data_IF_468412282150
#
_entry.id   IF_468412282150
#
_cell.length_a   1.000
_cell.length_b   1.000
_cell.length_c   1.000
_cell.angle_alpha   90.00
_cell.angle_beta   90.00
_cell.angle_gamma   90.00
#
_symmetry.space_group_name_H-M   'P 1'
#
loop_
_entity.id
_entity.type
_entity.pdbx_description
1 polymer ?
#
# COMPACT_ATOMS: atom_id res chain seq x y z
N UNK A 1 -0.34 -10.54 42.92
CA UNK A 1 0.54 -10.37 42.25
C UNK A 1 0.54 -9.63 40.67
N UNK A 2 0.33 -8.73 40.59
CA UNK A 2 0.22 -7.92 38.82
C UNK A 2 1.51 -7.59 38.53
N UNK A 3 1.73 -8.29 37.69
CA UNK A 3 3.23 -8.75 36.74
C UNK A 3 3.96 -7.23 36.20
N UNK A 4 4.38 -6.61 36.45
CA UNK A 4 5.11 -5.22 36.12
C UNK A 4 4.97 -5.37 34.48
N UNK A 5 3.79 -5.18 33.98
CA UNK A 5 3.94 -4.94 32.32
C UNK A 5 5.36 -4.29 31.60
N UNK A 6 6.56 -4.58 31.72
CA UNK A 6 7.12 -3.29 31.32
C UNK A 6 7.22 -3.10 29.90
N UNK A 7 6.62 -2.33 29.30
CA UNK A 7 6.81 -1.74 27.74
C UNK A 7 8.10 -2.36 27.39
N UNK A 8 8.54 -3.37 26.31
CA UNK A 8 9.77 -4.09 26.24
C UNK A 8 10.22 -2.78 25.40
N UNK A 9 10.96 -1.59 25.34
CA UNK A 9 11.66 -1.19 24.07
C UNK A 9 12.26 -2.13 23.35
N UNK A 10 11.38 -1.98 22.10
CA UNK A 10 12.15 -2.69 20.93
C UNK A 10 13.02 -2.50 19.68
N UNK A 11 13.81 -2.90 19.78
CA UNK A 11 14.88 -1.96 18.35
C UNK A 11 14.57 -3.18 17.07
N UNK A 12 14.43 -1.95 16.22
CA UNK A 12 14.01 -2.98 14.89
C UNK A 12 15.35 -2.67 13.62
N UNK A 13 15.21 -3.73 12.98
CA UNK A 13 16.49 -3.54 11.71
C UNK A 13 15.80 -4.28 10.84
N UNK A 14 16.80 -3.47 9.47
CA UNK A 14 16.61 -3.99 8.11
C UNK A 14 17.61 -4.82 7.80
N UNK A 15 16.74 -6.28 7.66
CA UNK A 15 17.80 -7.49 7.05
C UNK A 15 17.45 -7.97 5.65
N UNK A 16 18.42 -8.09 4.84
CA UNK A 16 18.65 -8.12 3.70
C UNK A 16 18.31 -9.97 3.46
N UNK A 17 17.57 -10.63 2.92
CA UNK A 17 17.28 -12.39 2.63
C UNK A 17 18.01 -12.69 1.73
N UNK A 18 18.75 -14.02 1.40
CA UNK A 18 18.85 -14.72 0.34
C UNK A 18 18.12 -14.52 -1.14
N UNK A 19 18.05 -14.43 -1.80
CA UNK A 19 17.44 -14.35 -2.85
C UNK A 19 17.19 -15.81 -3.83
N UNK A 20 16.10 -16.27 -4.18
CA UNK A 20 15.83 -17.33 -5.04
C UNK A 20 16.58 -16.81 -6.67
N UNK A 21 17.42 -17.72 -7.06
CA UNK A 21 17.82 -17.69 -8.45
C UNK A 21 16.30 -16.92 -9.25
N UNK A 22 15.66 -17.37 -9.24
CA UNK A 22 14.26 -17.26 -10.16
C UNK A 22 13.12 -16.54 -8.59
N UNK A 23 12.90 -15.35 -8.62
CA UNK A 23 11.65 -14.91 -8.05
C UNK A 23 11.60 -14.89 -6.57
N UNK A 24 11.57 -13.38 -6.41
CA UNK A 24 11.22 -12.68 -4.79
C UNK A 24 11.75 -13.63 -3.87
N UNK A 25 11.04 -13.38 -2.68
CA UNK A 25 10.95 -14.32 -1.34
C UNK A 25 10.87 -15.65 -1.19
N UNK A 26 11.03 -16.86 -1.36
CA UNK A 26 10.77 -17.70 -1.18
C UNK A 26 9.47 -18.03 -0.33
N UNK A 27 8.43 -18.80 -1.17
CA UNK A 27 7.24 -19.37 0.04
C UNK A 27 7.20 -20.65 0.15
N UNK A 28 6.95 -21.16 1.29
CA UNK A 28 6.73 -22.42 1.41
C UNK A 28 5.22 -22.87 2.64
N UNK A 29 5.14 -23.81 2.08
CA UNK A 29 3.67 -24.33 2.72
C UNK A 29 3.95 -25.31 3.80
N UNK A 30 3.60 -24.37 5.41
CA UNK A 30 4.07 -24.87 6.65
C UNK A 30 2.92 -26.08 7.12
N UNK A 31 3.04 -27.04 7.58
CA UNK A 31 1.66 -27.93 8.15
C UNK A 31 1.38 -28.65 6.89
N UNK A 32 0.50 -28.89 7.14
CA UNK A 32 -0.34 -30.15 5.91
C UNK A 32 -0.72 -31.31 6.19
N UNK A 33 -2.21 -32.00 6.11
CA UNK A 33 -2.48 -33.80 6.05
C UNK A 33 -1.54 -34.25 4.91
N UNK A 34 -0.64 -35.37 5.10
CA UNK A 34 -0.22 -36.18 4.57
C UNK A 34 -1.10 -37.52 4.04
N UNK A 35 -1.09 -38.03 2.63
CA UNK A 35 -2.17 -39.30 2.51
C UNK A 35 -1.23 -39.90 2.13
N UNK A 36 -0.88 -41.12 3.00
CA UNK A 36 -0.63 -42.49 2.51
C UNK A 36 -0.81 -43.34 1.16
N UNK A 37 -0.16 -43.60 0.28
CA UNK A 37 -0.63 -43.82 -0.90
C UNK A 37 0.06 -45.01 -1.41
N UNK A 38 -0.61 -45.86 -2.00
CA UNK A 38 0.69 -47.01 -2.44
C UNK A 38 1.52 -47.07 -3.86
N UNK A 39 2.38 -47.00 -4.06
CA UNK A 39 3.25 -46.74 -5.47
C UNK A 39 2.96 -48.11 -6.30
N UNK A 40 3.26 -48.04 -7.29
CA UNK A 40 3.27 -49.23 -8.64
C UNK A 40 4.15 -50.20 -8.11
N UNK A 41 5.69 -49.49 -7.69
CA UNK A 41 5.74 -51.21 -6.83
C UNK A 41 5.43 -51.68 -5.23
N UNK A 42 4.26 -51.11 -4.50
CA UNK A 42 3.52 -51.40 -3.81
C UNK A 42 4.17 -51.27 -2.45
N UNK A 43 4.93 -50.28 -2.45
CA UNK A 43 5.65 -49.60 -1.41
C UNK A 43 4.81 -48.59 -0.93
N UNK A 44 4.46 -47.95 0.32
CA UNK A 44 3.76 -47.16 1.08
C UNK A 44 4.81 -46.00 0.72
N UNK A 45 4.27 -44.67 0.00
CA UNK A 45 4.92 -43.80 0.13
C UNK A 45 3.89 -42.02 0.66
N UNK A 46 3.95 -41.04 1.39
CA UNK A 46 3.20 -40.21 1.79
C UNK A 46 3.35 -39.28 0.43
N UNK A 47 1.89 -38.28 0.50
CA UNK A 47 2.31 -37.27 -0.64
C UNK A 47 1.39 -36.24 0.36
N UNK A 48 1.49 -35.21 -0.27
CA UNK A 48 0.84 -34.06 0.72
C UNK A 48 -0.66 -33.62 0.18
N UNK A 49 -1.29 -33.69 0.83
CA UNK A 49 -3.04 -33.61 0.28
C UNK A 49 -2.78 -32.17 -0.24
N UNK A 50 -3.09 -31.89 -1.50
CA UNK A 50 -3.15 -30.74 -1.77
C UNK A 50 -4.27 -29.58 -1.48
N UNK A 51 -4.06 -28.38 -1.13
CA UNK A 51 -4.81 -27.22 -0.95
C UNK A 51 -4.82 -27.96 1.00
N UNK A 52 -3.84 -28.62 1.56
CA UNK A 52 -3.91 -28.40 2.87
C UNK A 52 -2.96 -27.86 3.39
N UNK A 53 -2.78 -26.93 4.55
CA UNK A 53 -1.72 -26.13 5.39
C UNK A 53 -1.69 -24.47 4.50
N UNK A 54 -0.62 -24.08 5.42
CA UNK A 54 -0.38 -22.48 4.95
C UNK A 54 0.69 -21.92 4.42
N UNK A 55 0.46 -21.51 3.32
CA UNK A 55 1.64 -20.53 2.56
C UNK A 55 1.91 -19.12 3.17
N UNK A 56 3.43 -19.88 4.02
CA UNK A 56 3.90 -18.80 4.59
C UNK A 56 5.25 -18.05 3.47
N UNK A 57 6.27 -17.08 4.22
CA UNK A 57 7.10 -16.80 3.43
C UNK A 57 8.09 -17.18 4.38
N UNK A 58 9.06 -18.13 3.79
CA UNK A 58 9.78 -18.83 4.24
C UNK A 58 11.17 -18.24 5.57
N UNK A 59 12.07 -16.65 5.43
CA UNK A 59 12.64 -15.80 5.85
C UNK A 59 11.91 -15.58 6.87
N UNK A 60 10.81 -15.52 6.78
CA UNK A 60 9.52 -15.16 8.20
C UNK A 60 9.12 -16.05 9.18
N UNK A 61 9.16 -17.37 8.59
CA UNK A 61 8.79 -18.24 9.30
C UNK A 61 10.03 -18.83 10.23
N UNK A 62 11.45 -18.99 9.25
CA UNK A 62 12.49 -19.66 9.84
C UNK A 62 12.72 -18.06 11.18
N UNK A 63 13.05 -16.88 11.20
CA UNK A 63 13.05 -16.09 11.80
C UNK A 63 12.28 -16.26 13.10
N UNK A 64 10.50 -16.21 12.55
CA UNK A 64 9.93 -15.97 13.75
C UNK A 64 10.18 -17.80 14.73
N UNK A 65 10.39 -18.89 13.95
CA UNK A 65 11.19 -19.59 14.90
C UNK A 65 12.19 -19.50 15.74
N UNK A 66 12.95 -18.67 15.59
CA UNK A 66 14.27 -18.48 15.98
C UNK A 66 14.30 -17.21 17.09
N UNK A 67 12.47 -17.06 17.57
CA UNK A 67 12.41 -16.08 18.76
C UNK A 67 12.65 -14.61 18.34
N UNK A 68 12.75 -13.86 16.91
CA UNK A 68 12.45 -12.90 16.34
C UNK A 68 11.61 -12.20 16.20
N UNK A 69 10.75 -11.12 16.80
CA UNK A 69 9.60 -10.09 15.82
C UNK A 69 10.41 -9.91 14.12
N UNK A 70 9.33 -10.17 13.39
CA UNK A 70 9.06 -10.22 12.29
C UNK A 70 8.33 -9.48 11.21
N UNK A 71 8.08 -7.74 11.18
CA UNK A 71 7.80 -7.57 9.59
C UNK A 71 7.87 -7.34 8.69
N UNK A 72 7.13 -8.13 7.88
CA UNK A 72 7.16 -8.29 6.41
C UNK A 72 5.93 -7.17 5.58
N UNK A 73 6.75 -5.95 5.26
CA UNK A 73 5.41 -4.89 4.22
C UNK A 73 4.82 -5.81 3.13
N UNK A 74 3.52 -6.22 3.05
CA UNK A 74 3.16 -6.72 1.86
C UNK A 74 2.02 -6.07 1.13
N UNK A 75 2.06 -6.07 -0.62
CA UNK A 75 0.92 -5.41 -0.90
C UNK A 75 -0.06 -6.84 -1.48
N UNK A 76 -1.37 -5.96 -2.38
CA UNK A 76 -1.55 -7.40 -2.59
C UNK A 76 -2.08 -7.56 -4.18
N UNK A 77 -1.63 -7.74 -5.07
CA UNK A 77 -1.72 -7.92 -6.73
C UNK A 77 -2.24 -8.60 -6.95
N UNK A 78 -3.11 -8.28 -8.18
CA UNK A 78 -3.75 -8.97 -9.49
C UNK A 78 -2.66 -10.09 -9.88
N UNK A 79 -3.07 -11.21 -9.79
CA UNK A 79 -2.05 -12.16 -11.04
C UNK A 79 -2.89 -12.83 -11.58
N UNK A 80 -3.03 -13.10 -12.73
CA UNK A 80 -3.53 -14.30 -13.57
C UNK A 80 -3.04 -16.07 -12.85
N UNK A 81 -3.70 -16.51 -12.78
CA UNK A 81 -3.73 -17.65 -11.75
C UNK A 81 -2.97 -18.98 -12.99
N UNK A 82 -3.47 -18.72 -14.07
CA UNK A 82 -2.81 -19.60 -15.30
C UNK A 82 -2.25 -18.81 -16.34
N UNK A 83 -1.19 -18.87 -17.03
CA UNK A 83 -1.09 -18.43 -18.35
C UNK A 83 -2.04 -18.47 -19.35
N UNK A 84 -2.77 -19.57 -19.32
CA UNK A 84 -3.81 -19.78 -21.03
C UNK A 84 -5.08 -19.35 -20.20
N UNK A 85 -5.38 -18.98 -18.64
CA UNK A 85 -6.78 -18.52 -18.69
C UNK A 85 -6.98 -17.22 -18.27
N UNK A 86 -8.26 -16.32 -17.83
CA UNK A 86 -8.58 -15.37 -18.00
C UNK A 86 -8.45 -14.92 -16.51
N UNK A 87 -8.89 -16.29 -15.29
CA UNK A 87 -8.48 -15.96 -14.24
C UNK A 87 -7.22 -14.97 -12.92
N UNK A 88 -8.23 -13.89 -12.47
CA UNK A 88 -7.13 -13.23 -11.85
C UNK A 88 -7.24 -13.58 -10.44
N UNK A 89 -6.48 -14.00 -10.03
CA UNK A 89 -6.34 -14.28 -8.43
C UNK A 89 -5.56 -12.82 -7.26
N UNK A 90 -6.18 -12.24 -6.31
CA UNK A 90 -5.14 -11.87 -5.38
C UNK A 90 -4.27 -12.70 -5.01
N UNK A 91 -2.64 -11.85 -5.40
CA UNK A 91 -1.66 -12.56 -4.24
C UNK A 91 -1.05 -11.31 -3.39
N UNK A 92 -0.53 -11.92 -2.63
CA UNK A 92 0.31 -11.15 -1.24
C UNK A 92 1.80 -11.21 -2.23
N UNK A 93 2.42 -9.70 -2.17
CA UNK A 93 3.63 -9.83 -2.79
C UNK A 93 4.38 -9.14 -1.75
N UNK A 94 5.69 -9.25 -0.94
CA UNK A 94 6.28 -7.87 -0.32
C UNK A 94 6.50 -6.70 -1.63
N UNK A 95 6.45 -5.50 -0.40
CA UNK A 95 6.27 -4.65 -1.02
C UNK A 95 7.81 -3.98 -1.58
N UNK A 96 8.90 -4.81 -0.62
CA UNK A 96 10.59 -4.35 -0.91
C UNK A 96 11.21 -6.50 -1.11
N UNK A 97 11.82 -5.59 -2.44
CA UNK A 97 12.63 -7.15 -2.31
C UNK A 97 13.71 -7.26 -1.80
N UNK A 98 13.84 -8.62 -1.32
CA UNK A 98 14.59 -9.61 -0.37
C UNK A 98 14.93 -8.17 0.57
N UNK A 99 14.00 -7.55 1.20
CA UNK A 99 14.38 -7.18 2.34
C UNK A 99 13.50 -7.19 3.72
N UNK A 100 13.35 -7.25 4.63
CA UNK A 100 12.57 -7.63 5.94
C UNK A 100 13.01 -6.72 7.39
N UNK A 101 11.67 -6.36 8.30
CA UNK A 101 11.89 -5.64 9.28
C UNK A 101 12.38 -6.69 10.18
N UNK A 102 13.49 -7.24 11.27
CA UNK A 102 13.31 -7.90 12.35
C UNK A 102 13.44 -7.11 13.46
N UNK A 103 12.30 -7.04 14.57
CA UNK A 103 12.89 -6.48 16.24
C UNK A 103 13.09 -8.05 17.09
N UNK A 104 13.92 -7.35 18.11
CA UNK A 104 14.09 -7.86 19.13
C UNK A 104 14.40 -6.77 20.57
N UNK A 105 13.83 -7.60 21.73
CA UNK A 105 13.64 -6.74 22.87
C UNK A 105 15.26 -5.73 23.04
N UNK A 106 15.49 -4.26 23.10
CA UNK A 106 16.53 -3.53 23.42
C UNK A 106 17.60 -4.18 24.37
N UNK A 107 17.32 -5.09 25.54
CA UNK A 107 17.89 -5.52 26.30
C UNK A 107 19.03 -6.69 25.98
N UNK A 108 18.82 -7.15 25.21
CA UNK A 108 19.77 -8.59 24.51
C UNK A 108 19.92 -7.93 23.08
N UNK A 109 21.50 -8.68 22.94
CA UNK A 109 22.20 -8.59 21.53
C UNK A 109 22.15 -9.92 20.69
N UNK A 110 21.03 -9.71 19.89
CA UNK A 110 20.68 -11.00 19.02
C UNK A 110 21.34 -11.46 17.72
N UNK A 111 22.76 -10.01 17.62
CA UNK A 111 22.89 -9.50 16.07
C UNK A 111 23.55 -10.92 15.59
N UNK A 112 24.27 -11.57 16.74
CA UNK A 112 24.91 -12.73 16.52
C UNK A 112 24.61 -13.95 15.37
N UNK A 113 23.06 -14.36 16.21
CA UNK A 113 22.24 -15.74 15.97
C UNK A 113 21.42 -15.19 14.48
N UNK A 114 21.16 -13.83 14.40
CA UNK A 114 20.48 -13.31 13.14
C UNK A 114 21.69 -13.48 12.08
N UNK A 115 22.89 -13.44 12.27
CA UNK A 115 23.67 -13.65 11.13
C UNK A 115 24.19 -14.99 11.32
N UNK A 116 24.15 -15.91 11.78
CA UNK A 116 23.99 -17.73 11.85
C UNK A 116 23.22 -18.25 10.71
N UNK A 117 22.16 -17.45 10.73
CA UNK A 117 20.39 -17.91 9.90
C UNK A 117 21.33 -17.63 8.28
N UNK A 118 21.36 -18.76 7.65
CA UNK A 118 21.55 -18.98 6.32
C UNK A 118 20.36 -18.50 5.37
N UNK A 119 18.97 -17.97 5.73
CA UNK A 119 18.33 -17.01 5.31
C UNK A 119 18.94 -15.41 5.36
N UNK A 120 19.83 -15.23 5.98
CA UNK A 120 20.02 -13.58 6.40
C UNK A 120 21.52 -13.65 5.21
N UNK A 121 21.23 -12.83 4.83
CA UNK A 121 22.56 -12.44 3.76
C UNK A 121 23.29 -11.33 4.38
N UNK A 122 22.32 -10.42 5.22
CA UNK A 122 23.00 -9.18 5.98
C UNK A 122 22.30 -7.98 6.61
N UNK A 123 22.95 -7.02 6.95
CA UNK A 123 21.68 -5.93 7.29
C UNK A 123 22.51 -4.92 7.46
N UNK A 124 21.45 -3.56 7.15
CA UNK A 124 21.25 -2.84 6.64
C UNK A 124 22.06 -2.15 7.85
N UNK A 125 23.49 -1.34 7.05
CA UNK A 125 24.47 -0.78 8.50
C UNK A 125 25.41 0.26 7.67
N UNK A 126 26.09 0.82 8.52
CA UNK A 126 27.47 1.29 8.18
C UNK A 126 28.91 0.91 8.70
N UNK A 127 29.87 0.61 7.95
CA UNK A 127 30.90 0.07 8.47
C UNK A 127 30.74 -1.23 8.72
N UNK A 128 29.82 -2.40 8.97
CA UNK A 128 29.66 -3.31 9.62
C UNK A 128 28.74 -3.41 10.57
N UNK A 129 28.73 -2.12 11.16
CA UNK A 129 27.52 -1.94 12.03
C UNK A 129 26.29 -1.71 11.47
N UNK A 130 24.84 -2.63 12.22
CA UNK A 130 23.67 -2.74 11.96
C UNK A 130 23.37 -1.01 12.39
N UNK A 131 22.50 -0.37 11.18
CA UNK A 131 21.95 0.69 11.74
C UNK A 131 20.15 0.60 12.41
N UNK A 132 19.95 0.80 13.23
CA UNK A 132 18.84 1.13 14.50
C UNK A 132 17.59 1.84 13.83
N UNK A 133 16.53 1.66 13.37
CA UNK A 133 14.98 1.67 12.82
C UNK A 133 14.55 2.40 13.95
N UNK A 134 14.15 3.66 14.16
CA UNK A 134 13.59 4.12 15.06
C UNK A 134 12.06 3.58 14.91
N UNK A 135 11.58 3.44 16.20
CA UNK A 135 10.96 2.57 16.75
C UNK A 135 9.15 3.67 16.32
N UNK A 136 9.16 4.54 16.29
CA UNK A 136 8.26 5.24 15.47
C UNK A 136 7.89 5.36 13.79
N UNK A 137 9.41 5.41 13.36
CA UNK A 137 9.08 5.20 11.45
C UNK A 137 8.31 3.94 11.82
N UNK A 138 9.20 2.90 12.72
CA UNK A 138 8.33 1.28 12.42
C UNK A 138 6.99 1.26 12.83
N UNK A 139 6.80 2.02 13.77
CA UNK A 139 5.19 2.03 14.11
C UNK A 139 4.09 2.50 12.41
N UNK A 140 4.45 3.67 12.29
CA UNK A 140 4.14 3.91 10.81
C UNK A 140 3.91 3.50 10.09
N UNK A 141 5.27 2.66 9.42
CA UNK A 141 5.06 1.88 8.46
C UNK A 141 4.41 0.46 8.79
N UNK A 142 4.21 -0.17 10.06
CA UNK A 142 3.41 -1.24 10.45
C UNK A 142 1.34 -0.82 10.05
N UNK A 143 1.58 0.91 10.50
CA UNK A 143 -0.12 0.90 10.64
C UNK A 143 0.05 1.58 9.03
N UNK A 144 0.57 1.64 7.88
CA UNK A 144 0.30 1.73 6.49
C UNK A 144 0.50 0.54 5.62
N UNK A 145 1.30 -0.81 6.14
CA UNK A 145 1.68 -2.11 5.25
C UNK A 145 1.49 -3.32 6.51
N UNK A 146 0.86 -3.35 7.71
CA UNK A 146 0.75 -4.16 8.09
C UNK A 146 -0.50 -4.79 7.99
N UNK A 147 -1.88 -4.21 7.24
CA UNK A 147 -2.73 -5.40 6.41
C UNK A 147 -2.81 -5.76 5.43
N UNK A 148 -1.67 -5.42 4.45
CA UNK A 148 -1.57 -5.36 3.25
C UNK A 148 -2.25 -5.05 1.87
N UNK A 149 -2.12 -3.69 1.97
CA UNK A 149 -2.89 -2.77 1.15
C UNK A 149 -2.34 -3.46 0.00
N UNK A 150 -3.96 -2.85 -0.95
CA UNK A 150 -3.94 -3.08 -2.39
C UNK A 150 -2.98 -2.28 -3.42
N UNK A 151 -2.60 -2.96 -4.25
CA UNK A 151 -1.53 -2.11 -5.26
C UNK A 151 -1.78 -1.43 -5.75
N UNK A 152 -1.04 -0.06 -5.91
CA UNK A 152 -1.72 0.80 -7.24
C UNK A 152 -2.37 0.54 -8.33
N UNK A 153 -2.26 -0.39 -9.13
CA UNK A 153 -3.32 -1.06 -9.88
C UNK A 153 -4.05 -1.83 -9.84
N UNK A 154 -4.38 -2.60 -8.46
CA UNK A 154 -5.44 -2.97 -8.37
C UNK A 154 -6.41 -1.99 -7.34
N UNK A 155 -6.02 -0.77 -6.61
CA UNK A 155 -6.70 0.33 -6.57
C UNK A 155 -7.17 0.95 -7.16
N UNK A 156 -6.60 1.20 -8.55
CA UNK A 156 -7.40 1.74 -9.80
C UNK A 156 -8.76 1.01 -10.34
N UNK A 157 -8.41 -0.17 -10.39
CA UNK A 157 -9.50 -0.95 -10.75
C UNK A 157 -10.55 -1.08 -9.77
N UNK A 158 -10.00 -1.15 -8.16
CA UNK A 158 -11.34 -1.14 -7.81
C UNK A 158 -11.79 0.20 -7.62
N UNK A 159 -11.03 1.27 -7.96
CA UNK A 159 -12.10 2.70 -7.83
C UNK A 159 -12.89 2.48 -8.93
N UNK A 160 -12.33 2.25 -10.33
CA UNK A 160 -12.84 2.11 -11.43
C UNK A 160 -14.21 1.46 -11.93
N UNK A 161 -14.56 0.78 -11.54
CA UNK A 161 -15.60 -0.71 -11.12
C UNK A 161 -17.02 -0.21 -10.68
N UNK A 162 -16.67 1.18 -9.62
CA UNK A 162 -17.44 1.67 -8.35
C UNK A 162 -18.01 3.23 -9.12
N UNK A 163 -17.12 3.59 -10.05
CA UNK A 163 -17.40 5.17 -10.21
C UNK A 163 -18.35 5.39 -12.13
N UNK A 164 -18.67 4.28 -12.53
CA UNK A 164 -19.35 4.26 -13.81
C UNK A 164 -20.58 4.33 -13.44
N UNK A 165 -21.98 5.07 -13.53
CA UNK A 165 -23.22 5.16 -13.32
C UNK A 165 -24.07 5.27 -15.08
N UNK A 166 -24.98 4.57 -15.11
CA UNK A 166 -25.87 4.62 -16.23
C UNK A 166 -26.01 6.06 -16.04
N UNK A 167 -26.54 7.07 -17.31
CA UNK A 167 -26.46 8.38 -17.65
C UNK A 167 -25.39 8.91 -17.88
N UNK A 168 -23.85 8.70 -17.37
CA UNK A 168 -22.98 9.48 -17.71
C UNK A 168 -22.06 9.98 -18.96
N UNK A 169 -22.06 11.09 -19.11
CA UNK A 169 -20.95 11.32 -20.41
C UNK A 169 -20.27 11.19 -20.47
N UNK A 170 -18.94 10.31 -21.07
CA UNK A 170 -17.94 10.34 -21.24
C UNK A 170 -17.43 10.44 -22.51
N UNK A 171 -15.75 11.54 -22.81
CA UNK A 171 -15.82 10.99 -24.07
C UNK A 171 -14.78 10.01 -24.70
N UNK A 172 -15.13 9.49 -25.98
CA UNK A 172 -14.04 8.04 -26.12
C UNK A 172 -12.56 8.53 -26.12
N UNK A 173 -11.56 7.55 -25.50
CA UNK A 173 -10.38 8.06 -25.65
C UNK A 173 -9.83 7.34 -26.53
N UNK A 174 -10.26 6.26 -27.13
CA UNK A 174 -9.29 5.38 -28.21
C UNK A 174 -10.59 4.53 -29.51
N UNK A 175 -10.26 4.92 -30.41
CA UNK A 175 -10.67 3.87 -31.90
C UNK A 175 -11.67 4.75 -32.59
N UNK A 176 -11.97 4.33 -33.76
CA UNK A 176 -12.76 4.89 -34.91
C UNK A 176 -13.79 6.04 -34.35
N UNK A 177 -14.16 6.09 -33.52
CA UNK A 177 -14.75 7.34 -32.23
C UNK A 177 -13.87 7.79 -31.58
N UNK A 178 -12.86 8.11 -31.75
CA UNK A 178 -12.12 9.28 -30.78
C UNK A 178 -12.72 10.61 -30.14
N UNK A 179 -12.75 10.87 -29.43
CA UNK A 179 -12.93 12.40 -29.36
C UNK A 179 -14.84 12.68 -29.11
N UNK A 180 -15.21 11.77 -29.75
CA UNK A 180 -16.58 11.80 -29.80
C UNK A 180 -17.44 11.58 -27.96
N UNK A 181 -18.25 12.55 -27.29
CA UNK A 181 -19.36 12.14 -26.85
C UNK A 181 -20.05 10.85 -26.70
N UNK A 182 -19.99 10.57 -25.88
CA UNK A 182 -20.94 9.19 -25.67
C UNK A 182 -21.75 8.81 -24.27
N UNK A 183 -22.97 8.49 -24.05
CA UNK A 183 -23.98 8.35 -22.58
C UNK A 183 -23.90 6.90 -22.73
N UNK A 184 -23.11 6.41 -21.39
CA UNK A 184 -23.17 5.55 -20.57
C UNK A 184 -24.71 4.43 -20.35
N UNK A 185 -25.35 3.58 -21.47
CA UNK A 185 -25.96 2.75 -21.02
C UNK A 185 -26.15 1.89 -19.56
N UNK A 186 -25.24 1.26 -19.96
CA UNK A 186 -24.96 0.04 -18.96
C UNK A 186 -23.40 0.17 -18.48
N UNK A 187 -23.16 -0.11 -16.84
CA UNK A 187 -21.52 0.01 -16.83
C UNK A 187 -21.66 -1.39 -16.59
N UNK A 188 -20.55 -2.27 -16.40
CA UNK A 188 -19.65 -3.50 -15.61
C UNK A 188 -18.68 -3.31 -15.34
N UNK A 189 -18.15 -4.27 -14.46
CA UNK A 189 -16.56 -3.80 -13.72
C UNK A 189 -15.77 -3.98 -14.83
N UNK A 190 -15.76 -4.40 -15.81
CA UNK A 190 -14.94 -4.53 -17.20
C UNK A 190 -15.39 -3.70 -18.64
N UNK A 191 -16.60 -4.13 -18.75
CA UNK A 191 -16.91 -3.35 -19.89
C UNK A 191 -18.26 -2.20 -19.39
N UNK A 192 -18.33 -1.26 -20.16
CA UNK A 192 -19.12 -0.35 -20.15
C UNK A 192 -19.67 0.06 -21.74
N UNK A 193 -21.01 0.09 -21.66
CA UNK A 193 -21.90 0.01 -22.87
C UNK A 193 -22.71 1.38 -23.29
N UNK A 194 -22.10 1.95 -23.79
CA UNK A 194 -22.94 3.50 -24.58
C UNK A 194 -23.44 3.74 -25.56
N UNK A 195 -24.02 4.81 -25.49
CA UNK A 195 -24.47 5.67 -27.23
C UNK A 195 -24.22 6.78 -27.47
N UNK A 196 -23.29 6.86 -28.71
CA UNK A 196 -23.27 8.08 -29.67
C UNK A 196 -23.92 8.33 -30.24
N UNK A 197 -24.26 10.04 -30.80
CA UNK A 197 -24.84 10.39 -31.50
C UNK A 197 -23.91 10.91 -32.43
N UNK A 198 -24.23 10.39 -33.66
CA UNK A 198 -23.16 10.73 -34.95
C UNK A 198 -24.68 10.68 -36.19
N UNK A 199 -24.80 12.06 -36.32
CA UNK A 199 -25.49 12.59 -37.35
C UNK A 199 -27.12 12.17 -37.16
N UNK A 200 -27.62 12.41 -35.70
CA UNK A 200 -28.81 12.43 -35.41
C UNK A 200 -29.14 10.75 -35.47
N UNK A 201 -27.98 9.46 -35.18
CA UNK A 201 -28.36 8.06 -35.32
C UNK A 201 -27.13 7.90 -34.15
N UNK A 202 -28.38 6.80 -33.33
CA UNK A 202 -28.28 6.35 -32.03
C UNK A 202 -27.37 5.50 -32.80
N UNK A 203 -25.95 5.18 -32.24
CA UNK A 203 -24.73 4.00 -32.66
C UNK A 203 -24.29 3.24 -31.36
N UNK A 204 -24.36 2.29 -30.76
CA UNK A 204 -24.38 1.44 -29.85
C UNK A 204 -22.46 1.42 -29.56
N UNK A 205 -21.82 1.34 -28.72
CA UNK A 205 -20.53 1.12 -28.33
C UNK A 205 -20.12 0.25 -27.45
N UNK A 206 -19.05 -0.71 -27.23
CA UNK A 206 -18.85 -1.15 -26.01
C UNK A 206 -17.51 -0.78 -25.83
N UNK A 207 -16.86 0.49 -24.75
CA UNK A 207 -15.43 0.21 -24.34
C UNK A 207 -14.69 -0.67 -23.15
N UNK A 208 -13.72 -0.79 -22.84
CA UNK A 208 -13.77 -1.29 -21.29
C UNK A 208 -13.63 -0.08 -20.25
N UNK A 209 -14.16 -0.50 -19.44
CA UNK A 209 -13.80 0.48 -18.22
C UNK A 209 -12.50 0.52 -17.90
N UNK A 210 -11.57 -0.03 -18.08
CA UNK A 210 -10.13 0.60 -17.44
C UNK A 210 -9.72 1.69 -18.15
N UNK A 211 -10.20 2.09 -19.55
CA UNK A 211 -9.96 3.08 -20.75
C UNK A 211 -10.60 4.20 -20.17
N UNK A 212 -11.42 4.45 -19.83
CA UNK A 212 -12.65 5.48 -19.11
C UNK A 212 -12.14 6.09 -18.03
N UNK A 213 -11.71 7.69 -18.03
CA UNK A 213 -11.66 8.40 -16.97
C UNK A 213 -12.69 8.47 -15.80
N UNK A 214 -12.07 8.15 -14.59
CA UNK A 214 -12.84 8.07 -13.21
C UNK A 214 -14.41 9.41 -13.53
N UNK A 215 -15.15 9.40 -13.03
CA UNK A 215 -16.34 10.36 -13.15
C UNK A 215 -16.01 11.55 -12.93
N UNK A 216 -15.45 11.65 -11.85
CA UNK A 216 -14.30 12.83 -11.71
C UNK A 216 -13.35 13.19 -13.04
N UNK A 217 -13.37 13.83 -13.88
CA UNK A 217 -12.90 13.91 -15.11
C UNK A 217 -12.59 15.54 -14.61
N UNK A 218 -12.80 16.47 -13.23
CA UNK A 218 -11.99 17.89 -13.17
C UNK A 218 -12.25 17.66 -11.39
N UNK A 219 -10.99 16.46 -10.55
CA UNK A 219 -10.84 17.10 -9.31
C UNK A 219 -9.86 16.04 -9.05
N UNK A 220 -8.32 16.38 -9.25
CA UNK A 220 -7.10 16.29 -8.54
C UNK A 220 -7.25 16.82 -7.45
N UNK A 221 -7.45 15.70 -6.00
CA UNK A 221 -7.59 16.28 -5.01
C UNK A 221 -9.00 15.99 -4.34
N UNK A 222 -9.08 15.11 -3.37
CA UNK A 222 -9.90 14.87 -2.28
C UNK A 222 -9.91 13.30 -1.79
N UNK A 223 -8.93 12.38 -1.08
CA UNK A 223 -9.41 11.67 -0.03
C UNK A 223 -9.55 13.11 1.22
N UNK A 224 -10.53 13.23 2.08
CA UNK A 224 -10.59 13.57 3.34
C UNK A 224 -11.91 12.72 3.86
N UNK A 225 -11.36 12.08 5.26
CA UNK A 225 -10.46 12.70 6.26
C UNK A 225 -10.00 11.94 7.34
N UNK A 226 -9.64 12.14 8.44
CA UNK A 226 -10.21 12.55 9.95
C UNK A 226 -9.87 13.52 10.44
N UNK A 227 -11.18 14.11 10.83
CA UNK A 227 -11.17 14.78 11.92
C UNK A 227 -11.10 14.40 13.14
N UNK A 228 -10.66 15.22 13.80
CA UNK A 228 -10.46 15.25 15.87
C UNK A 228 -9.19 16.28 16.41
N UNK A 229 -9.88 17.48 17.08
CA UNK A 229 -10.88 18.12 17.61
C UNK A 229 -11.31 19.34 17.52
N UNK A 230 -11.91 20.08 17.61
CA UNK A 230 -12.45 21.30 17.67
C UNK A 230 -11.64 22.57 17.26
N UNK A 231 -12.22 22.62 15.54
CA UNK A 231 -11.96 23.52 14.62
C UNK A 231 -12.74 23.31 13.44
N UNK A 232 -13.64 24.02 13.15
CA UNK A 232 -14.74 24.12 11.81
C UNK A 232 -13.84 25.52 11.09
N UNK A 233 -12.32 25.03 10.45
CA UNK A 233 -11.99 25.91 9.87
C UNK A 233 -12.57 25.18 8.57
N UNK A 234 -12.92 26.59 7.53
CA UNK A 234 -13.06 26.23 5.86
C UNK A 234 -11.56 26.45 5.14
N UNK A 235 -11.73 26.07 4.25
CA UNK A 235 -10.72 25.66 3.62
C UNK A 235 -10.44 27.37 2.90
N UNK A 236 -8.98 27.26 3.09
CA UNK A 236 -8.71 28.90 2.90
C UNK A 236 -7.72 28.72 1.48
N UNK A 237 -8.05 29.44 0.08
CA UNK A 237 -7.88 29.37 -1.41
C UNK A 237 -6.29 30.14 -1.35
N UNK A 238 -5.54 30.85 -0.52
CA UNK A 238 -4.42 31.30 -0.41
C UNK A 238 -3.49 30.66 -0.08
N UNK A 239 -3.60 29.58 0.07
CA UNK A 239 -2.17 28.67 0.03
C UNK A 239 -2.14 27.49 -0.72
N UNK A 240 -1.03 27.74 -0.61
CA UNK A 240 -0.28 26.84 -2.48
C UNK A 240 -0.39 25.32 -1.80
N UNK A 241 -0.47 24.37 -2.69
CA UNK A 241 -0.45 22.75 -2.69
C UNK A 241 0.56 22.82 -1.61
N UNK A 242 0.30 21.27 -0.75
CA UNK A 242 1.34 20.50 -0.25
C UNK A 242 2.06 20.21 -0.25
N UNK A 243 3.58 19.81 -0.28
CA UNK A 243 4.26 19.13 -0.77
C UNK A 243 4.07 17.47 -0.99
N UNK A 244 3.03 16.86 -0.19
CA UNK A 244 2.27 15.88 -0.42
C UNK A 244 1.03 15.76 -1.82
N UNK A 245 1.36 16.83 -2.18
CA UNK A 245 0.92 17.24 -3.59
C UNK A 245 -0.88 17.50 -3.22
N UNK A 246 -1.30 17.57 -2.26
CA UNK A 246 -2.40 18.13 -1.85
C UNK A 246 -2.84 19.58 -1.64
N UNK A 247 -4.19 20.12 -2.29
CA UNK A 247 -4.46 22.07 -2.29
C UNK A 247 -5.09 22.11 -0.49
N UNK A 248 -5.59 20.61 0.29
CA UNK A 248 -6.43 21.21 0.79
C UNK A 248 -5.53 21.37 2.26
N UNK A 249 -4.93 22.38 2.97
CA UNK A 249 -4.54 23.11 4.16
C UNK A 249 -5.36 24.40 4.70
N UNK A 250 -4.86 24.40 5.78
CA UNK A 250 -5.46 25.05 7.05
C UNK A 250 -4.87 25.82 7.89
N UNK A 251 -4.63 26.93 8.38
CA UNK A 251 -4.41 27.55 9.43
C UNK A 251 -5.31 27.20 10.68
N UNK A 252 -4.73 26.86 11.47
CA UNK A 252 -5.00 26.02 13.08
C UNK A 252 -4.41 26.76 13.97
N UNK A 253 -4.99 27.44 15.00
CA UNK A 253 -4.54 27.46 16.18
C UNK A 253 -3.80 26.75 17.08
N UNK A 254 -2.64 26.77 17.56
CA UNK A 254 -1.39 25.71 18.25
C UNK A 254 -1.25 26.41 19.41
N UNK A 255 -0.72 25.44 19.95
CA UNK A 255 -0.10 26.12 21.80
C UNK A 255 0.79 27.40 21.85
N UNK A 256 1.48 27.47 20.57
CA UNK A 256 2.44 28.45 20.76
C UNK A 256 2.39 29.37 19.01
N UNK A 257 0.97 29.97 18.87
CA UNK A 257 0.55 30.56 18.17
C UNK A 257 -0.53 29.83 16.80
N UNK A 258 0.05 30.23 15.59
CA UNK A 258 -0.39 29.54 14.46
C UNK A 258 0.64 28.24 13.97
N UNK A 259 -0.34 27.40 13.07
CA UNK A 259 0.10 26.26 12.66
C UNK A 259 -0.28 26.22 11.24
N UNK A 260 0.20 25.86 9.75
CA UNK A 260 -0.55 25.12 9.13
C UNK A 260 -0.71 23.45 8.81
N UNK A 261 -2.05 22.75 9.11
CA UNK A 261 -2.16 21.76 9.02
C UNK A 261 -2.47 21.24 7.61
N UNK A 262 -1.84 20.05 6.97
CA UNK A 262 -2.56 19.52 5.71
C UNK A 262 -3.94 18.60 5.92
N UNK A 263 -4.94 18.63 5.76
CA UNK A 263 -6.21 18.72 5.93
C UNK A 263 -6.49 17.03 5.76
N UNK A 264 -5.23 16.38 4.37
CA UNK A 264 -5.39 14.86 3.90
C UNK A 264 -4.09 13.81 4.99
N UNK A 265 -2.86 14.94 5.07
CA UNK A 265 -1.63 14.11 5.04
C UNK A 265 -1.86 14.04 6.53
N UNK A 266 -2.16 15.12 7.59
CA UNK A 266 -1.95 15.96 9.05
C UNK A 266 -0.35 16.16 9.13
N UNK A 267 0.49 16.41 8.16
CA UNK A 267 1.50 17.17 8.37
C UNK A 267 1.05 18.89 8.79
N UNK A 268 2.25 19.10 9.85
CA UNK A 268 2.38 20.79 10.29
C UNK A 268 3.37 21.11 9.77
N UNK A 269 3.22 22.59 9.27
CA UNK A 269 4.26 22.99 9.17
C UNK A 269 3.88 24.75 9.39
N UNK A 270 5.00 25.73 9.72
CA UNK A 270 4.97 26.97 9.74
C UNK A 270 4.27 26.93 11.33
N UNK A 271 4.61 25.91 11.77
CA UNK A 271 4.46 25.48 13.67
C UNK A 271 5.15 27.48 14.37
N UNK A 272 4.48 27.77 15.38
CA UNK A 272 4.89 28.99 16.50
C UNK A 272 4.86 30.16 15.54
N UNK A 273 4.55 30.31 14.34
CA UNK A 273 3.72 31.76 13.88
C UNK A 273 2.79 32.66 14.23
N UNK A 274 3.80 34.22 14.91
CA UNK A 274 2.87 34.80 16.11
C UNK A 274 1.64 35.57 15.76
N UNK A 275 1.37 35.41 14.17
CA UNK A 275 0.06 35.36 13.54
C UNK A 275 -0.26 34.81 12.07
N UNK A 276 -1.59 34.62 11.75
CA UNK A 276 -2.17 34.00 10.54
C UNK A 276 -1.28 34.11 9.73
N UNK A 277 -1.41 35.35 8.99
CA UNK A 277 -0.61 36.03 7.59
C UNK A 277 0.98 35.58 8.04
N UNK A 278 1.25 35.57 9.24
CA UNK A 278 3.07 34.85 9.09
C UNK A 278 2.68 33.64 9.05
N UNK A 279 2.03 32.70 9.04
CA UNK A 279 1.79 31.07 8.80
C UNK A 279 2.20 31.12 7.39
N UNK A 280 1.07 31.98 6.95
CA UNK A 280 0.79 31.50 5.65
C UNK A 280 1.94 32.03 4.44
N UNK A 281 3.12 33.17 5.14
CA UNK A 281 3.68 33.70 4.28
C UNK A 281 5.07 32.38 4.50
N UNK A 282 5.10 32.23 5.71
CA UNK A 282 6.14 31.01 5.95
C UNK A 282 6.11 29.82 5.02
N UNK A 283 4.80 29.61 5.22
CA UNK A 283 4.69 28.69 4.04
C UNK A 283 4.70 28.18 2.55
N UNK A 284 4.19 29.29 1.66
CA UNK A 284 4.31 29.65 1.04
C UNK A 284 6.11 29.80 0.33
N UNK A 285 6.82 30.88 1.31
CA UNK A 285 8.02 30.55 1.09
C UNK A 285 8.78 29.30 1.06
N UNK A 286 8.48 28.81 1.99
CA UNK A 286 8.59 27.15 2.29
C UNK A 286 8.99 26.07 0.98
N UNK A 287 7.66 26.63 0.25
CA UNK A 287 7.27 25.58 -0.85
C UNK A 287 7.93 26.05 -2.13
N UNK A 288 8.44 27.24 -2.19
CA UNK A 288 9.05 28.30 -3.37
C UNK A 288 10.37 27.81 -3.52
N UNK A 289 10.65 27.12 -1.82
CA UNK A 289 12.97 27.04 -1.93
C UNK A 289 12.39 25.40 -2.33
N UNK A 290 11.71 24.72 -1.89
CA UNK A 290 11.30 22.93 -1.97
C UNK A 290 11.22 22.03 -3.65
N UNK A 291 10.35 23.58 -4.39
CA UNK A 291 10.03 23.31 -6.09
C UNK A 291 11.64 23.33 -6.71
#
# INVERSE_FOLDING_TARGET
MMGTIIAQDMQWFAVRVKRKQAGGIRKVTVGGKFEAYRDRAGRIRKRRVDGTGDRVFLPEHILRRAGFEVFLPVKKVLRRKNRFGPDKVFVSQPLLADWLFVGWPAFESRWHVLMELDVVTGVMGTGGHPVRISSARMMRLMRQWGGGHLSPECHRMAKSAQAHVAGDVFRVPDGPFEDFKFTVVDATAKSVRGVIDIFGRETPLEIQADKLPDRDGDRVGDVAMPIDADGGGAFDPGLSACICGHRMATVVPDVDGFCITCGNCGRRAAVGSDTESAARSRWNQWLAVMS
#
